data_IF_437471201580
#
_entry.id   IF_437471201580
#
_cell.length_a   1.000
_cell.length_b   1.000
_cell.length_c   1.000
_cell.angle_alpha   90.00
_cell.angle_beta   90.00
_cell.angle_gamma   90.00
#
_symmetry.space_group_name_H-M   'P 1'
#
loop_
_entity.id
_entity.type
_entity.pdbx_description
1 polymer ?
#
# COMPACT_ATOMS: atom_id res chain seq x y z
N UNK A 1 38.95 -6.14 -12.86
CA UNK A 1 37.58 -6.34 -13.19
C UNK A 1 36.35 -5.66 -12.12
N UNK A 2 35.78 -4.37 -12.34
CA UNK A 2 35.00 -3.97 -11.50
C UNK A 2 33.37 -4.42 -11.44
N UNK A 3 33.09 -5.34 -10.45
CA UNK A 3 31.93 -6.18 -10.70
C UNK A 3 30.68 -5.39 -10.06
N UNK A 4 30.08 -5.18 -11.12
CA UNK A 4 28.81 -4.11 -11.10
C UNK A 4 27.86 -5.00 -10.44
N UNK A 5 27.18 -4.47 -9.33
CA UNK A 5 26.17 -5.69 -8.68
C UNK A 5 25.13 -4.66 -8.91
N UNK A 6 24.02 -5.66 -9.88
CA UNK A 6 22.77 -5.27 -10.14
C UNK A 6 22.07 -5.54 -9.10
N UNK A 7 21.38 -4.39 -8.55
CA UNK A 7 20.02 -4.48 -7.68
C UNK A 7 19.08 -4.68 -8.43
N UNK A 8 18.31 -5.72 -7.96
CA UNK A 8 17.06 -6.00 -8.96
C UNK A 8 15.75 -5.42 -7.72
N UNK A 9 15.55 -4.30 -8.61
CA UNK A 9 14.44 -3.47 -7.85
C UNK A 9 12.72 -3.48 -8.63
N UNK A 10 11.85 -3.49 -7.85
CA UNK A 10 10.95 -3.06 -8.92
C UNK A 10 10.64 -1.82 -8.45
N UNK A 11 9.63 -1.36 -9.28
CA UNK A 11 9.03 0.33 -9.54
C UNK A 11 7.82 0.83 -8.25
N UNK A 12 8.31 1.75 -7.69
CA UNK A 12 7.58 2.21 -6.85
C UNK A 12 5.78 2.10 -7.33
N UNK A 13 5.44 1.26 -5.86
CA UNK A 13 4.22 0.66 -5.79
C UNK A 13 3.79 -1.13 -6.27
N UNK A 14 5.14 -1.55 -6.43
CA UNK A 14 5.08 -2.56 -6.81
C UNK A 14 6.30 -3.64 -5.85
N UNK A 15 5.36 -5.00 -5.83
CA UNK A 15 6.43 -5.43 -4.47
C UNK A 15 6.44 -7.27 -4.32
N UNK A 16 7.20 -7.91 -3.99
CA UNK A 16 8.04 -9.16 -3.95
C UNK A 16 9.35 -9.85 -5.31
N UNK A 17 9.23 -10.70 -5.47
CA UNK A 17 10.68 -11.29 -6.70
C UNK A 17 9.86 -11.12 -7.77
N UNK A 18 9.02 -10.90 -8.09
CA UNK A 18 7.91 -10.65 -9.63
C UNK A 18 7.56 -9.63 -9.88
N UNK A 19 7.53 -8.21 -8.63
CA UNK A 19 6.78 -7.15 -9.04
C UNK A 19 5.78 -7.22 -9.25
N UNK A 20 4.29 -7.47 -7.76
CA UNK A 20 3.50 -8.21 -7.74
C UNK A 20 2.88 -6.18 -7.72
N UNK A 21 1.77 -6.02 -8.29
CA UNK A 21 1.23 -4.65 -7.95
C UNK A 21 0.71 -4.75 -6.63
N UNK A 22 1.13 -3.91 -6.07
CA UNK A 22 0.17 -2.94 -4.81
C UNK A 22 -0.81 -3.15 -4.81
N UNK A 23 -1.93 -3.60 -3.73
CA UNK A 23 -3.39 -3.81 -3.85
C UNK A 23 -3.95 -1.87 -3.84
N UNK A 24 -4.86 -1.76 -4.68
CA UNK A 24 -5.41 -0.58 -5.17
C UNK A 24 -5.33 0.10 -6.44
N UNK A 25 -6.02 1.06 -6.61
CA UNK A 25 -5.55 1.68 -8.28
C UNK A 25 -4.59 2.09 -8.77
N UNK A 26 -4.56 1.80 -9.44
CA UNK A 26 -3.12 2.27 -10.47
C UNK A 26 -2.48 3.63 -10.37
N UNK A 27 -1.45 3.57 -9.97
CA UNK A 27 -1.12 5.22 -9.21
C UNK A 27 -1.52 5.26 -7.80
N UNK A 28 -2.38 4.65 -7.13
CA UNK A 28 -3.07 5.13 -5.88
C UNK A 28 -2.59 4.08 -4.85
N UNK A 29 -1.20 3.41 -4.85
CA UNK A 29 -1.60 1.72 -3.75
C UNK A 29 -2.27 2.14 -2.24
N UNK A 30 -2.68 1.75 -2.26
CA UNK A 30 -3.26 0.98 -0.67
C UNK A 30 -4.55 2.36 -0.86
N UNK A 31 -5.74 2.64 -1.85
CA UNK A 31 -6.35 3.73 -2.17
C UNK A 31 -5.84 5.13 -1.84
N UNK A 32 -4.51 5.22 -1.83
CA UNK A 32 -4.32 6.84 -0.84
C UNK A 32 -4.29 6.73 0.04
N UNK A 33 -4.77 6.14 0.71
CA UNK A 33 -5.07 6.07 2.25
C UNK A 33 -4.10 5.12 3.16
N UNK A 34 -3.05 5.08 2.83
CA UNK A 34 -2.03 4.30 3.28
C UNK A 34 -0.48 3.99 2.85
N UNK A 35 0.81 3.41 3.37
CA UNK A 35 1.64 2.81 2.40
C UNK A 35 1.48 1.36 2.42
N UNK A 36 1.92 1.00 0.78
CA UNK A 36 2.37 0.06 0.73
C UNK A 36 3.82 -0.62 1.24
N UNK A 37 4.01 -1.71 1.27
CA UNK A 37 5.54 -2.34 2.01
C UNK A 37 5.99 -2.60 0.31
N UNK A 38 6.14 -2.68 -0.52
CA UNK A 38 6.67 -2.51 -1.99
C UNK A 38 8.41 -2.26 -2.02
N UNK A 39 8.73 -2.74 -3.02
CA UNK A 39 10.05 -3.46 -3.24
C UNK A 39 10.51 -4.99 -3.28
N UNK A 40 11.72 -5.25 -3.44
CA UNK A 40 12.15 -6.95 -3.88
C UNK A 40 11.50 -7.53 -2.94
N UNK A 41 12.05 -7.20 -1.56
CA UNK A 41 11.60 -7.98 -0.26
C UNK A 41 10.49 -7.45 0.30
N UNK A 42 9.56 -6.62 -0.38
CA UNK A 42 8.36 -6.60 0.26
C UNK A 42 7.04 -7.18 -0.29
N UNK A 43 6.48 -7.05 1.52
CA UNK A 43 5.00 -8.13 1.33
C UNK A 43 3.53 -7.56 0.27
N UNK A 44 3.71 -6.45 0.07
CA UNK A 44 2.63 -5.92 -0.80
C UNK A 44 1.51 -6.07 0.35
N UNK A 45 1.59 -5.91 1.51
CA UNK A 45 0.89 -5.32 2.82
C UNK A 45 0.87 -4.12 2.95
N UNK A 46 -0.72 -2.99 3.17
CA UNK A 46 -0.50 -2.09 3.05
C UNK A 46 -0.91 -1.57 4.50
N UNK A 47 0.13 -0.77 4.83
CA UNK A 47 -0.41 -0.08 6.33
C UNK A 47 -1.28 0.85 6.32
N UNK A 48 -2.60 0.66 6.54
CA UNK A 48 -3.33 1.93 6.67
C UNK A 48 -2.89 3.41 7.54
N UNK A 49 -3.56 4.15 7.15
CA UNK A 49 -3.38 5.41 7.80
C UNK A 49 -4.80 5.14 9.09
N UNK A 50 -4.52 6.21 9.81
CA UNK A 50 -5.09 6.12 10.88
C UNK A 50 -6.83 6.11 10.60
N UNK A 51 -7.65 5.30 11.31
CA UNK A 51 -9.26 5.31 10.75
C UNK A 51 -10.19 4.55 9.63
N UNK A 52 -8.73 4.25 8.44
CA UNK A 52 -8.71 3.55 7.46
C UNK A 52 -8.55 2.01 7.72
N UNK A 53 -8.96 1.23 7.18
CA UNK A 53 -9.02 -0.59 6.91
C UNK A 53 -9.15 -1.55 6.09
N UNK A 54 -9.14 -2.49 5.75
CA UNK A 54 -8.73 -3.00 4.82
C UNK A 54 -7.78 -3.49 4.11
N UNK A 55 -7.43 -4.72 3.02
CA UNK A 55 -6.66 -5.01 2.72
C UNK A 55 -6.02 -4.26 1.79
N UNK A 56 -6.54 -2.79 1.30
CA UNK A 56 -6.34 -1.99 0.54
C UNK A 56 -6.28 -0.16 1.13
N UNK A 57 -6.68 -0.30 2.45
CA UNK A 57 -7.36 0.70 2.78
C UNK A 57 -8.33 1.11 2.46
N UNK A 58 -9.24 0.35 1.89
CA UNK A 58 -10.59 0.67 1.12
C UNK A 58 -11.94 0.78 2.20
N UNK A 59 -11.59 0.45 3.23
CA UNK A 59 -13.10 0.72 4.63
C UNK A 59 -12.76 1.57 5.52
N UNK A 60 -13.73 2.18 5.74
CA UNK A 60 -13.19 2.99 7.48
C UNK A 60 -13.30 1.77 8.77
N UNK A 61 -12.40 2.13 9.39
CA UNK A 61 -12.93 1.46 10.91
C UNK A 61 -14.07 1.71 11.49
N UNK A 62 -14.17 0.49 12.48
CA UNK A 62 -15.67 0.64 12.78
C UNK A 62 -15.83 1.62 13.86
N UNK A 63 -17.46 2.24 13.59
CA UNK A 63 -17.83 3.21 13.96
C UNK A 63 -17.64 4.42 12.96
N UNK A 64 -16.66 4.51 12.37
CA UNK A 64 -16.85 5.57 11.16
C UNK A 64 -17.14 5.96 9.88
N UNK A 65 -17.37 6.82 9.21
CA UNK A 65 -18.01 7.14 7.84
C UNK A 65 -17.48 8.05 7.06
N UNK A 66 -17.44 8.06 5.97
CA UNK A 66 -17.48 9.81 5.01
C UNK A 66 -15.90 9.16 3.91
N UNK A 67 -15.68 9.77 2.69
CA UNK A 67 -14.72 9.70 2.15
C UNK A 67 -13.86 9.98 2.51
N UNK A 68 -13.13 10.48 4.01
CA UNK A 68 -12.35 10.44 4.63
C UNK A 68 -12.19 9.60 5.83
N UNK A 69 -13.20 8.45 6.33
CA UNK A 69 -13.02 7.93 7.48
C UNK A 69 -13.01 9.11 8.63
N UNK A 70 -13.61 10.55 8.39
CA UNK A 70 -13.03 11.13 9.60
C UNK A 70 -14.65 11.61 10.47
N UNK A 71 -15.40 11.06 9.78
CA UNK A 71 -17.10 11.39 10.74
C UNK A 71 -17.36 9.98 11.37
N UNK A 72 -17.72 10.44 12.54
CA UNK A 72 -17.64 9.27 13.83
C UNK A 72 -19.69 9.20 14.12
N UNK A 73 -19.85 7.49 13.86
CA UNK A 73 -21.36 7.51 14.43
C UNK A 73 -22.00 8.14 16.18
N UNK A 74 -22.65 9.26 16.25
CA UNK A 74 -23.33 9.73 16.77
C UNK A 74 -24.84 8.85 17.94
#
# INVERSE_FOLDING_TARGET
CIQKNVEHRCCDGFYGEHCEPCPGPKGQPCFGNGVCSDGIDGSGVCRCNKDFNGTACETCQKGRYGVHCDQECR
#
